data_IF_405497653119
#
_entry.id   IF_405497653119
#
_cell.length_a   1.000
_cell.length_b   1.000
_cell.length_c   1.000
_cell.angle_alpha   90.00
_cell.angle_beta   90.00
_cell.angle_gamma   90.00
#
_symmetry.space_group_name_H-M   'P 1'
#
loop_
_entity.id
_entity.type
_entity.pdbx_description
1 polymer ?
#
# COMPACT_ATOMS: atom_id res chain seq x y z
N UNK A 1 13.20 3.43 -4.51
CA UNK A 1 12.25 4.24 -3.48
C UNK A 1 12.54 4.49 -2.18
N UNK A 2 12.07 5.54 -1.16
CA UNK A 2 12.06 5.52 0.33
C UNK A 2 12.50 4.44 0.90
N UNK A 3 13.55 4.39 2.13
CA UNK A 3 14.22 3.16 2.73
C UNK A 3 12.59 3.07 3.59
N UNK A 4 12.36 1.47 3.37
CA UNK A 4 11.31 0.42 4.12
C UNK A 4 10.36 0.33 2.91
N UNK A 5 10.33 0.93 1.87
CA UNK A 5 9.13 0.42 0.96
C UNK A 5 9.83 -0.40 0.05
N UNK A 6 8.90 -1.53 -1.01
CA UNK A 6 9.52 -1.88 -1.91
C UNK A 6 8.82 -1.48 -3.19
N UNK A 7 10.07 -1.31 -3.76
CA UNK A 7 9.92 -1.09 -5.33
C UNK A 7 9.44 -1.88 -6.03
N UNK A 8 8.40 -2.03 -8.17
CA UNK A 8 8.12 -2.85 -8.60
C UNK A 8 7.34 -2.27 -9.43
N UNK A 9 7.77 -2.36 -10.89
CA UNK A 9 7.61 -1.84 -11.64
C UNK A 9 7.48 -0.31 -12.20
N UNK A 10 8.67 0.46 -11.68
CA UNK A 10 8.54 2.03 -11.20
C UNK A 10 7.65 2.27 -10.04
N UNK A 11 6.64 1.73 -9.43
CA UNK A 11 6.03 2.19 -8.25
C UNK A 11 6.72 1.72 -7.13
N UNK A 12 6.47 2.20 -5.56
CA UNK A 12 6.94 1.94 -4.51
C UNK A 12 5.54 1.73 -3.54
N UNK A 13 5.82 1.15 -3.07
CA UNK A 13 4.31 -0.04 -1.79
C UNK A 13 5.14 0.01 -0.62
N UNK A 14 4.70 0.90 0.17
CA UNK A 14 4.53 0.80 1.93
C UNK A 14 3.53 -0.01 2.41
N UNK A 15 4.22 -0.75 2.90
CA UNK A 15 3.19 -1.86 3.99
C UNK A 15 3.46 -1.25 5.20
N UNK A 16 2.50 -0.82 6.21
CA UNK A 16 1.79 -0.24 7.44
C UNK A 16 1.74 -1.48 8.62
N UNK A 17 2.56 -1.24 9.50
CA UNK A 17 2.68 -2.16 10.43
C UNK A 17 1.18 -2.41 11.81
N UNK A 18 0.80 -1.02 11.74
CA UNK A 18 0.34 -0.85 12.86
C UNK A 18 -0.64 0.02 12.84
N UNK A 19 -1.91 0.63 11.86
CA UNK A 19 -2.73 1.07 11.18
C UNK A 19 -4.30 0.30 11.25
N UNK A 20 -5.12 0.71 12.12
CA UNK A 20 -6.08 0.00 12.50
C UNK A 20 -7.53 0.22 11.43
N UNK A 21 -7.89 1.56 11.04
CA UNK A 21 -8.94 2.21 10.07
C UNK A 21 -7.88 2.42 8.81
N UNK A 22 -9.18 2.61 7.59
CA UNK A 22 -8.37 3.14 6.17
C UNK A 22 -8.50 4.52 6.28
N UNK A 23 -9.36 5.52 7.07
CA UNK A 23 -8.88 6.80 7.21
C UNK A 23 -7.07 6.56 7.31
N UNK A 24 -7.27 6.18 8.95
CA UNK A 24 -5.74 6.12 9.27
C UNK A 24 -4.59 5.75 8.41
N UNK A 25 -4.75 4.86 7.20
CA UNK A 25 -3.80 4.76 6.64
C UNK A 25 -4.05 4.97 5.42
N UNK A 26 -5.31 6.03 4.53
CA UNK A 26 -4.84 6.93 3.87
C UNK A 26 -4.11 8.52 4.32
N UNK A 27 -4.25 8.89 5.84
CA UNK A 27 -3.71 9.75 6.07
C UNK A 27 -2.50 9.44 6.51
N UNK A 28 -1.98 8.43 6.49
CA UNK A 28 -0.04 7.89 7.07
C UNK A 28 0.04 8.06 5.45
N UNK A 29 -0.30 7.35 4.49
CA UNK A 29 0.26 7.63 2.86
C UNK A 29 0.14 9.03 2.73
N UNK A 30 -0.56 9.69 2.77
CA UNK A 30 -0.92 11.25 2.36
C UNK A 30 0.56 12.28 3.18
N UNK A 31 0.87 12.08 4.38
CA UNK A 31 2.00 12.26 5.09
C UNK A 31 3.29 11.70 4.38
N UNK A 32 3.34 10.40 4.07
CA UNK A 32 4.32 10.39 2.98
C UNK A 32 5.06 10.78 1.58
N UNK A 33 3.57 11.69 1.19
CA UNK A 33 3.49 12.04 0.15
C UNK A 33 2.71 11.12 -0.95
N UNK A 34 1.92 9.91 -0.42
CA UNK A 34 1.70 8.70 -1.52
C UNK A 34 -0.13 8.62 -0.76
N UNK A 35 -0.41 7.24 -1.81
CA UNK A 35 -2.00 7.42 -1.56
C UNK A 35 -2.21 5.56 -1.49
N UNK A 36 -2.90 5.48 -0.52
CA UNK A 36 -3.32 3.59 -0.24
C UNK A 36 -3.53 2.94 -2.04
N UNK A 37 -2.46 2.24 -2.12
CA UNK A 37 -2.46 1.58 -3.10
C UNK A 37 -3.71 0.54 -3.44
N UNK A 38 -4.10 1.06 -4.55
CA UNK A 38 -5.39 0.45 -5.83
C UNK A 38 -4.99 -0.60 -6.70
N UNK A 39 -5.28 -1.70 -6.47
CA UNK A 39 -5.16 -2.82 -7.44
C UNK A 39 -5.28 -1.98 -8.59
N UNK A 40 -4.77 -2.27 -10.06
CA UNK A 40 -4.48 -2.22 -11.39
C UNK A 40 -4.06 -2.96 -12.31
N UNK A 41 -5.00 -3.72 -12.58
CA UNK A 41 -4.66 -5.04 -13.00
C UNK A 41 -3.42 -6.17 -12.73
N UNK A 42 -2.74 -6.34 -13.69
CA UNK A 42 -1.65 -7.34 -13.76
C UNK A 42 -0.49 -6.95 -12.40
N UNK A 43 -1.11 -5.60 -11.84
CA UNK A 43 0.08 -5.51 -10.70
C UNK A 43 -0.59 -6.10 -9.36
N UNK A 44 -1.71 -6.55 -9.52
CA UNK A 44 -2.25 -6.22 -8.13
C UNK A 44 -1.58 -8.07 -7.50
N UNK A 45 -1.57 -8.92 -8.77
CA UNK A 45 -1.05 -10.25 -8.02
C UNK A 45 0.06 -9.96 -7.55
N UNK A 46 0.98 -9.03 -7.68
CA UNK A 46 2.18 -9.25 -6.95
C UNK A 46 2.30 -8.68 -5.24
N UNK A 47 1.72 -7.65 -5.56
CA UNK A 47 0.57 -6.84 -4.45
C UNK A 47 0.32 -7.78 -3.34
N UNK A 48 -0.56 -8.58 -3.68
CA UNK A 48 -0.78 -9.66 -2.68
C UNK A 48 0.47 -10.56 -2.51
N UNK A 49 0.96 -11.08 -2.98
CA UNK A 49 2.27 -11.91 -2.68
C UNK A 49 3.28 -11.04 -2.11
N UNK A 50 3.42 -9.74 -1.90
CA UNK A 50 4.57 -8.44 -1.12
C UNK A 50 4.05 -8.62 0.11
N UNK A 51 2.25 -8.61 0.05
CA UNK A 51 1.74 -8.17 1.48
C UNK A 51 1.90 -9.52 2.48
N UNK A 52 2.26 -10.50 2.08
CA UNK A 52 2.51 -11.69 2.55
C UNK A 52 1.26 -12.49 3.30
N UNK A 53 0.76 -12.54 4.72
CA UNK A 53 -0.08 -13.17 5.28
C UNK A 53 -0.97 -12.04 6.14
N UNK A 54 -0.38 -10.74 6.40
CA UNK A 54 -1.37 -9.62 6.39
C UNK A 54 -1.98 -8.79 5.63
N UNK A 55 -3.06 -8.78 6.81
CA UNK A 55 -4.38 -7.53 5.88
C UNK A 55 -3.78 -6.35 5.88
N UNK A 56 -4.09 -5.50 4.53
CA UNK A 56 -3.77 -4.43 4.77
C UNK A 56 -5.15 -3.37 4.04
N UNK A 57 -5.20 -2.47 4.29
CA UNK A 57 -6.40 -1.15 3.46
C UNK A 57 -5.60 -0.91 2.25
N UNK A 58 -6.86 -0.95 1.09
CA UNK A 58 -6.17 -0.69 -0.16
C UNK A 58 -6.90 0.52 -0.65
N UNK A 59 -6.55 1.15 -1.64
CA UNK A 59 -7.11 2.63 -1.66
C UNK A 59 -8.89 2.79 -2.33
N UNK A 60 -9.38 1.44 -2.56
CA UNK A 60 -11.32 1.01 -2.86
C UNK A 60 -11.71 1.92 -1.94
N UNK A 61 -12.71 2.63 -2.33
CA UNK A 61 -13.48 3.24 -1.55
C UNK A 61 -15.09 3.23 -2.44
N UNK A 62 -15.83 3.33 -1.35
CA UNK A 62 -17.54 3.05 -2.58
C UNK A 62 -18.09 4.44 -2.13
#
# INVERSE_FOLDING_TARGET
CPSGCVGYNGVCYYFSKDYSTWEQGQERCSELGAFLAIPKNEHTGLLFRLRGNGDFWLGLRR
#
